data_IF_562800077349
#
_entry.id   IF_562800077349
#
_cell.length_a   1.000
_cell.length_b   1.000
_cell.length_c   1.000
_cell.angle_alpha   90.00
_cell.angle_beta   90.00
_cell.angle_gamma   90.00
#
_symmetry.space_group_name_H-M   'P 1'
#
loop_
_entity.id
_entity.type
_entity.pdbx_description
1 polymer ?
#
# COMPACT_ATOMS: atom_id res chain seq x y z
N UNK A 1 -2.50 -5.14 18.57
CA UNK A 1 -1.30 -5.18 17.59
C UNK A 1 -0.99 -4.30 17.04
N UNK A 2 -1.28 -3.29 16.57
CA UNK A 2 -1.22 -2.23 16.09
C UNK A 2 -0.02 -1.14 16.82
N UNK A 3 -0.40 -0.72 18.41
CA UNK A 3 0.09 0.12 19.25
C UNK A 3 1.33 -0.60 19.68
N UNK A 4 1.40 -1.60 19.50
CA UNK A 4 2.58 -2.82 20.57
C UNK A 4 3.88 -2.71 19.12
N UNK A 5 3.12 -2.64 18.42
CA UNK A 5 4.48 -2.06 17.04
C UNK A 5 4.68 -0.53 16.85
N UNK A 6 3.79 -0.19 17.38
CA UNK A 6 3.82 1.90 17.30
C UNK A 6 3.64 1.98 15.73
N UNK A 7 2.27 1.60 15.23
CA UNK A 7 1.70 1.00 14.42
C UNK A 7 0.44 2.41 14.72
N UNK A 8 0.37 3.49 13.79
CA UNK A 8 -1.06 4.33 14.34
C UNK A 8 -1.72 5.01 12.52
N UNK A 9 -2.47 5.44 12.83
CA UNK A 9 -3.36 5.43 11.79
C UNK A 9 -3.16 6.88 11.35
N UNK A 10 -2.57 7.29 10.05
CA UNK A 10 -2.43 8.35 9.70
C UNK A 10 -3.44 8.93 9.37
N UNK A 11 -3.89 10.72 9.92
CA UNK A 11 -4.98 11.58 9.10
C UNK A 11 -4.84 12.06 7.72
N UNK A 12 -3.56 11.83 7.12
CA UNK A 12 -3.71 12.03 5.56
C UNK A 12 -2.64 11.27 4.70
N UNK A 13 -2.63 11.21 3.57
CA UNK A 13 -2.03 10.76 2.65
C UNK A 13 -0.62 10.83 2.66
N UNK A 14 -0.05 12.05 3.20
CA UNK A 14 1.14 12.72 2.94
C UNK A 14 2.01 11.96 4.30
N UNK A 15 1.22 11.92 5.33
CA UNK A 15 1.46 11.32 6.84
C UNK A 15 1.72 9.73 6.59
N UNK A 16 1.38 9.18 5.99
CA UNK A 16 0.98 7.90 5.92
C UNK A 16 2.48 7.07 6.04
N UNK A 17 2.58 6.05 5.78
CA UNK A 17 4.11 5.38 5.39
C UNK A 17 3.19 3.91 4.01
N UNK A 18 2.23 3.66 4.52
CA UNK A 18 1.60 2.28 4.15
C UNK A 18 0.10 2.87 4.11
N UNK A 19 -0.65 2.12 2.66
CA UNK A 19 -1.68 2.05 2.78
C UNK A 19 -3.07 0.70 2.77
N UNK A 20 -3.40 0.71 3.58
CA UNK A 20 -3.85 -1.16 3.87
C UNK A 20 -5.28 -1.00 3.19
N UNK A 21 -5.45 -1.70 2.61
CA UNK A 21 -6.77 -2.07 1.59
C UNK A 21 -6.73 -3.90 1.37
N UNK A 22 -7.90 -4.20 1.00
CA UNK A 22 -8.19 -5.81 0.52
C UNK A 22 -8.65 -5.82 -1.04
N UNK A 23 -9.07 -4.49 -1.42
CA UNK A 23 -9.38 -4.50 -2.77
C UNK A 23 -9.15 -3.29 -3.68
N UNK A 24 -9.17 -3.00 -5.10
CA UNK A 24 -8.43 -1.92 -5.82
C UNK A 24 -9.44 -1.00 -5.60
N UNK A 25 -9.89 0.13 -5.19
CA UNK A 25 -10.98 1.44 -4.94
C UNK A 25 -10.07 2.75 -5.52
N UNK A 26 -10.62 3.31 -6.64
CA UNK A 26 -10.28 4.79 -6.83
C UNK A 26 -10.51 5.99 -5.98
N UNK A 27 -10.44 5.43 -4.43
CA UNK A 27 -10.58 6.64 -3.61
C UNK A 27 -9.56 7.56 -3.83
N UNK A 28 -9.33 8.64 -3.84
CA UNK A 28 -8.84 9.93 -3.01
C UNK A 28 -7.03 9.19 -2.55
N UNK A 29 -7.53 8.67 -1.13
CA UNK A 29 -6.16 8.11 -0.55
C UNK A 29 -5.48 6.87 -1.12
N UNK A 30 -6.16 6.23 -1.76
CA UNK A 30 -5.58 5.04 -2.85
C UNK A 30 -4.42 5.26 -4.26
N UNK A 31 -5.36 6.82 -4.48
CA UNK A 31 -4.46 7.24 -6.01
C UNK A 31 -3.74 7.95 -5.42
N UNK A 32 -3.53 8.60 -4.23
CA UNK A 32 -2.77 9.85 -3.44
C UNK A 32 -1.53 8.83 -2.73
N UNK A 33 -1.81 7.69 -2.22
CA UNK A 33 -0.42 6.73 -2.11
C UNK A 33 0.26 5.85 -3.24
N UNK A 34 -0.49 5.91 -4.25
CA UNK A 34 -0.47 4.94 -5.25
C UNK A 34 0.73 6.14 -5.87
N UNK A 35 0.32 7.63 -6.16
CA UNK A 35 1.06 8.66 -6.61
C UNK A 35 1.95 9.04 -6.02
N UNK A 36 2.55 8.70 -4.89
CA UNK A 36 3.63 8.99 -3.90
C UNK A 36 4.58 8.06 -3.29
N UNK A 37 4.01 6.95 -4.24
CA UNK A 37 5.04 5.59 -4.50
C UNK A 37 5.07 4.49 -3.64
N UNK A 38 3.83 4.92 -2.09
CA UNK A 38 3.58 4.04 -0.76
C UNK A 38 3.30 3.01 -1.35
N UNK A 39 3.54 1.89 -0.42
CA UNK A 39 3.23 1.10 -0.61
C UNK A 39 1.50 0.73 -0.59
N UNK A 40 0.91 -0.03 -1.25
CA UNK A 40 -0.42 -0.29 -0.97
C UNK A 40 -0.48 -2.30 -0.82
N UNK A 41 -1.04 -2.12 0.39
CA UNK A 41 -0.81 -3.31 1.24
C UNK A 41 -2.09 -4.36 1.23
N UNK A 42 -2.43 -5.58 1.65
CA UNK A 42 -3.18 -6.49 2.13
C UNK A 42 -3.57 -6.16 3.82
N UNK A 43 -4.19 -6.76 4.49
CA UNK A 43 -4.56 -6.35 5.85
C UNK A 43 -3.52 -7.77 6.46
N UNK A 44 -2.96 -8.69 5.71
CA UNK A 44 -2.54 -9.56 5.68
C UNK A 44 -0.93 -9.32 6.56
N UNK A 45 -0.18 -8.33 5.80
CA UNK A 45 0.82 -7.47 6.24
C UNK A 45 1.30 -7.32 7.83
N UNK A 46 0.03 -6.76 8.27
CA UNK A 46 -0.62 -5.90 9.55
C UNK A 46 -0.53 -7.03 10.63
N UNK A 47 -1.03 -8.70 10.11
CA UNK A 47 -1.01 -9.88 10.70
C UNK A 47 -0.05 -10.28 10.51
N UNK A 48 0.98 -10.26 10.28
CA UNK A 48 1.97 -11.26 9.96
C UNK A 48 3.15 -10.24 10.59
N UNK A 49 3.20 -8.95 10.59
CA UNK A 49 4.46 -8.20 11.51
C UNK A 49 3.67 -8.71 12.75
N UNK A 50 2.46 -8.73 13.31
CA UNK A 50 1.74 -8.69 14.82
C UNK A 50 2.10 -10.16 15.17
N UNK A 51 2.16 -11.84 14.07
CA UNK A 51 3.00 -12.56 14.39
C UNK A 51 4.76 -12.72 14.67
N UNK A 52 5.10 -11.61 13.99
CA UNK A 52 6.73 -11.92 13.99
C UNK A 52 7.12 -10.70 15.08
N UNK A 53 6.18 -10.14 15.56
CA UNK A 53 6.28 -8.89 16.38
C UNK A 53 7.11 -8.08 16.08
N UNK A 54 7.28 -7.90 14.69
CA UNK A 54 8.08 -6.73 14.15
C UNK A 54 7.96 -6.34 12.93
N UNK A 55 8.39 -5.30 12.30
CA UNK A 55 7.97 -5.10 10.90
C UNK A 55 8.38 -6.07 9.70
N UNK A 56 7.78 -6.99 9.17
CA UNK A 56 8.56 -7.85 7.67
C UNK A 56 8.06 -7.04 6.44
N UNK A 57 9.09 -7.11 5.60
CA UNK A 57 8.91 -6.79 4.38
C UNK A 57 7.93 -6.80 3.20
N UNK A 58 7.26 -5.79 2.98
CA UNK A 58 5.32 -5.53 2.58
C UNK A 58 5.28 -5.90 0.93
N UNK A 59 6.46 -6.27 0.27
CA UNK A 59 6.53 -6.24 -1.04
C UNK A 59 5.80 -7.81 -1.19
N UNK A 60 5.82 -8.71 -0.61
CA UNK A 60 5.13 -9.59 -0.67
C UNK A 60 3.65 -9.83 -0.45
N UNK A 61 2.98 -8.81 0.07
CA UNK A 61 1.68 -8.24 0.93
C UNK A 61 1.32 -7.33 -0.09
N UNK A 62 1.85 -6.69 -1.14
CA UNK A 62 1.39 -5.58 -2.43
C UNK A 62 -0.31 -6.19 -2.59
N UNK A 63 -0.84 -5.38 -2.82
CA UNK A 63 -2.26 -5.24 -3.09
C UNK A 63 -2.10 -6.04 -4.38
N UNK A 64 -2.86 -7.55 -4.81
CA UNK A 64 -3.19 -7.80 -6.03
C UNK A 64 -4.84 -7.91 -6.59
N UNK A 65 -5.19 -7.15 -7.07
CA UNK A 65 -6.72 -7.26 -7.28
C UNK A 65 -6.72 -7.27 -9.18
N UNK A 66 -6.06 -8.91 -9.86
CA UNK A 66 -6.19 -9.07 -10.76
C UNK A 66 -7.41 -8.67 -11.87
N UNK A 67 -8.62 -8.84 -11.55
CA UNK A 67 -10.05 -8.31 -11.95
C UNK A 67 -9.57 -6.87 -12.46
N UNK A 68 -9.32 -6.01 -11.40
CA UNK A 68 -9.21 -4.63 -11.53
C UNK A 68 -8.13 -4.49 -12.55
N UNK A 69 -7.12 -4.84 -12.35
CA UNK A 69 -5.62 -4.63 -13.09
C UNK A 69 -6.08 -4.44 -14.84
N UNK A 70 -6.65 -5.94 -14.80
CA UNK A 70 -7.04 -6.20 -15.72
C UNK A 70 -7.73 -5.45 -17.03
N UNK A 71 -8.70 -4.91 -15.75
CA UNK A 71 -9.75 -4.17 -16.45
C UNK A 71 -9.22 -2.71 -16.87
N UNK A 72 -8.45 -2.25 -16.24
CA UNK A 72 -8.07 -1.03 -16.57
C UNK A 72 -6.44 -0.94 -16.98
N UNK A 73 -5.81 -1.89 -16.88
CA UNK A 73 -4.32 -2.09 -17.86
C UNK A 73 -3.04 -1.51 -17.14
N UNK A 74 -3.22 -2.32 -15.57
CA UNK A 74 -2.33 -1.89 -14.95
C UNK A 74 -1.69 -2.84 -14.41
N UNK A 75 -0.48 -2.54 -13.37
CA UNK A 75 -0.06 -3.51 -12.57
C UNK A 75 0.25 -2.81 -11.44
N UNK A 76 -0.10 -2.66 -10.07
CA UNK A 76 0.03 -2.11 -9.15
C UNK A 76 1.44 -2.43 -8.39
N UNK A 77 2.20 -3.68 -8.62
CA UNK A 77 3.78 -3.30 -8.11
C UNK A 77 4.24 -2.96 -8.76
N UNK A 78 3.93 -2.98 -9.85
CA UNK A 78 4.85 -1.83 -11.20
C UNK A 78 4.84 -0.48 -10.80
N UNK A 79 3.44 -0.35 -10.73
CA UNK A 79 2.82 1.39 -10.63
C UNK A 79 3.59 1.57 -9.87
N UNK A 80 3.70 1.22 -8.64
CA UNK A 80 4.25 1.39 -7.17
C UNK A 80 5.59 1.80 -7.32
N UNK A 81 6.14 0.44 -8.17
CA UNK A 81 7.86 0.97 -8.32
C UNK A 81 7.97 2.27 -8.92
N UNK A 82 7.56 2.52 -10.05
CA UNK A 82 7.94 3.78 -11.05
C UNK A 82 7.37 4.88 -10.03
N UNK A 83 6.55 5.08 -9.84
CA UNK A 83 6.21 6.43 -8.62
C UNK A 83 7.09 6.55 -7.65
N UNK A 84 7.86 5.61 -6.88
CA UNK A 84 8.32 5.25 -6.21
C UNK A 84 9.93 6.06 -6.81
N UNK A 85 10.08 5.92 -7.80
CA UNK A 85 11.05 6.38 -8.69
C UNK A 85 11.42 7.84 -9.49
N UNK A 86 10.24 8.40 -9.85
CA UNK A 86 9.99 9.48 -10.62
C UNK A 86 8.86 10.03 -9.57
N UNK A 87 8.43 11.01 -9.45
CA UNK A 87 7.07 12.11 -9.60
C UNK A 87 6.29 11.95 -10.76
N UNK A 88 5.17 11.16 -10.75
CA UNK A 88 3.97 10.66 -11.77
C UNK A 88 3.54 11.94 -12.67
N UNK A 89 3.48 13.01 -11.65
CA UNK A 89 3.15 14.07 -12.23
C UNK A 89 4.25 15.57 -12.38
N UNK A 90 5.47 15.51 -12.93
CA UNK A 90 6.53 16.13 -13.37
C UNK A 90 7.12 16.17 -14.36
#
# INVERSE_FOLDING_TARGET
>A
ILSRLGIYTASSSSDATHFVTDKFVRTRNMLESMALGKPVVTPSWLESCGQACCFIDEKKYILRDAKKEREIGFNMASSLVHAGQKPLLQ
#
